data_IF_410486482803
#
_entry.id   IF_410486482803
#
_cell.length_a   1.000
_cell.length_b   1.000
_cell.length_c   1.000
_cell.angle_alpha   90.00
_cell.angle_beta   90.00
_cell.angle_gamma   90.00
#
_symmetry.space_group_name_H-M   'P 1'
#
loop_
_entity.id
_entity.type
_entity.pdbx_description
1 polymer ?
#
# COMPACT_ATOMS: atom_id res chain seq x y z
N UNK A 1 -4.87 -7.41 20.74
CA UNK A 1 -5.04 -6.53 19.61
C UNK A 1 -5.66 -5.48 19.58
N UNK A 2 -4.90 -3.83 19.16
CA UNK A 2 -5.24 -3.18 19.48
C UNK A 2 -6.53 -2.32 18.73
N UNK A 3 -7.83 -2.48 18.37
CA UNK A 3 -8.93 -2.87 18.11
C UNK A 3 -9.46 -0.93 17.71
N UNK A 4 -8.36 -0.48 17.60
CA UNK A 4 -8.20 0.45 17.30
C UNK A 4 -8.60 1.35 16.01
N UNK A 5 -9.74 1.73 15.36
CA UNK A 5 -9.75 2.28 13.85
C UNK A 5 -8.71 3.10 13.56
N UNK A 6 -7.91 3.55 12.85
CA UNK A 6 -6.95 4.74 12.34
C UNK A 6 -7.54 5.89 12.56
N UNK A 7 -7.51 6.98 12.86
CA UNK A 7 -7.87 8.29 12.67
C UNK A 7 -8.01 8.82 11.29
N UNK A 8 -9.07 9.27 11.39
CA UNK A 8 -9.08 10.18 9.55
C UNK A 8 -7.87 10.93 9.81
N UNK A 9 -7.00 11.99 10.40
CA UNK A 9 -5.87 12.88 10.22
C UNK A 9 -4.68 11.58 10.24
N UNK A 10 -4.57 10.48 10.24
CA UNK A 10 -3.66 9.84 10.49
C UNK A 10 -3.79 8.59 8.98
N UNK A 11 -4.84 8.28 8.29
CA UNK A 11 -4.99 8.25 7.13
C UNK A 11 -5.15 9.22 6.60
N UNK A 12 -4.88 10.17 6.10
CA UNK A 12 -4.68 11.50 5.22
C UNK A 12 -3.30 11.40 5.11
N UNK A 13 -2.18 11.49 6.43
CA UNK A 13 -1.20 11.24 6.12
C UNK A 13 -0.35 10.02 5.97
N UNK A 14 -1.31 9.15 5.91
CA UNK A 14 -0.48 7.86 5.29
C UNK A 14 -0.40 7.82 3.68
N UNK A 15 -1.66 8.61 3.37
CA UNK A 15 -2.35 8.47 1.53
C UNK A 15 -1.13 9.53 1.30
N UNK A 16 -0.92 10.54 1.82
CA UNK A 16 0.27 11.12 1.15
C UNK A 16 1.56 10.92 1.21
N UNK A 17 2.12 10.58 2.17
CA UNK A 17 2.92 8.93 2.45
C UNK A 17 3.78 8.23 1.92
N UNK A 18 2.00 7.55 1.27
CA UNK A 18 2.51 6.15 0.49
C UNK A 18 2.58 7.07 -1.13
N UNK A 19 1.78 8.36 -0.93
CA UNK A 19 1.92 8.93 -2.90
C UNK A 19 3.46 8.90 -3.08
N UNK A 20 4.04 9.64 -2.06
CA UNK A 20 6.04 10.00 -2.02
C UNK A 20 6.41 8.98 -2.35
N UNK A 21 6.48 7.83 -0.93
CA UNK A 21 7.38 6.98 -0.80
C UNK A 21 6.70 5.14 -1.32
N UNK A 22 5.63 5.04 -1.54
CA UNK A 22 4.59 4.24 -1.80
C UNK A 22 4.43 3.78 -3.77
N UNK A 23 5.19 2.36 -3.76
CA UNK A 23 4.60 1.88 -5.16
C UNK A 23 4.01 0.53 -4.83
N UNK A 24 3.58 0.24 -6.63
CA UNK A 24 2.26 -0.64 -6.96
C UNK A 24 3.65 -1.38 -7.73
N UNK A 25 3.88 -2.67 -7.26
CA UNK A 25 4.52 -4.01 -7.92
C UNK A 25 3.60 -4.89 -8.54
N UNK A 26 3.47 -5.19 -9.69
CA UNK A 26 2.81 -6.05 -10.32
C UNK A 26 3.74 -7.13 -10.64
N UNK A 27 3.77 -8.25 -10.26
CA UNK A 27 4.80 -9.74 -10.58
C UNK A 27 4.01 -9.75 -12.15
N UNK A 28 5.39 -11.09 -12.79
CA UNK A 28 5.21 -11.32 -14.20
C UNK A 28 4.16 -12.28 -13.47
N UNK A 29 3.71 -13.01 -12.60
CA UNK A 29 2.90 -14.26 -12.03
C UNK A 29 1.57 -13.52 -11.79
N UNK A 30 1.45 -11.82 -12.29
CA UNK A 30 0.02 -11.02 -12.11
C UNK A 30 -0.44 -10.78 -10.24
N UNK A 31 0.79 -11.36 -9.27
CA UNK A 31 0.39 -10.74 -8.22
C UNK A 31 0.70 -9.64 -7.99
N UNK A 32 -0.15 -8.66 -7.55
CA UNK A 32 -0.13 -7.11 -6.94
C UNK A 32 0.44 -7.06 -5.50
N UNK A 33 1.05 -6.07 -5.71
CA UNK A 33 1.73 -5.74 -4.27
C UNK A 33 2.23 -4.42 -3.89
N UNK A 34 1.73 -3.85 -2.93
CA UNK A 34 1.84 -2.21 -2.66
C UNK A 34 3.32 -2.70 -1.52
N UNK A 35 4.17 -1.36 -1.47
CA UNK A 35 4.91 -1.82 -1.19
C UNK A 35 5.41 0.09 -1.16
N UNK A 36 5.96 -0.25 0.29
CA UNK A 36 6.65 1.20 0.53
C UNK A 36 8.08 1.11 1.42
N UNK A 37 9.27 1.49 0.57
CA UNK A 37 10.55 1.27 0.73
C UNK A 37 11.30 2.49 1.62
N UNK A 38 11.76 2.48 3.08
CA UNK A 38 12.42 3.33 3.80
C UNK A 38 13.60 3.18 4.15
N UNK A 39 14.18 4.12 4.61
CA UNK A 39 16.25 3.97 5.07
C UNK A 39 15.69 2.88 6.77
N UNK A 40 16.15 2.36 7.04
CA UNK A 40 16.46 1.35 8.38
C UNK A 40 16.42 2.37 10.06
N UNK A 41 17.08 3.55 9.18
CA UNK A 41 17.12 4.52 10.12
C UNK A 41 15.53 5.27 10.56
N UNK A 42 14.47 4.53 9.85
CA UNK A 42 13.46 5.38 9.71
C UNK A 42 12.20 3.86 9.71
N UNK A 43 12.87 3.00 10.10
CA UNK A 43 11.87 1.53 9.87
C UNK A 43 10.89 1.43 11.25
N UNK A 44 11.24 2.38 12.10
CA UNK A 44 9.48 2.51 13.25
C UNK A 44 8.65 3.11 12.56
N UNK A 45 8.55 3.70 11.36
CA UNK A 45 7.77 4.21 10.72
C UNK A 45 7.00 2.91 9.97
N UNK A 46 7.43 2.21 9.70
CA UNK A 46 6.91 0.66 8.89
C UNK A 46 6.60 -0.17 9.41
N UNK A 47 6.81 0.02 10.94
CA UNK A 47 6.34 -0.99 11.71
C UNK A 47 5.09 0.00 12.77
N UNK A 48 5.20 1.23 12.55
CA UNK A 48 3.54 1.97 13.23
C UNK A 48 2.26 1.76 11.48
N UNK A 49 2.79 1.89 10.50
CA UNK A 49 1.83 1.48 9.38
C UNK A 49 1.45 0.14 9.99
N UNK A 50 2.25 -1.09 10.09
CA UNK A 50 1.96 -2.05 9.77
C UNK A 50 1.09 -2.47 11.12
N UNK A 51 0.80 -1.84 12.24
CA UNK A 51 0.33 -2.09 13.38
C UNK A 51 -1.17 -1.34 12.65
N UNK A 52 -1.00 -0.09 12.72
CA UNK A 52 -2.23 0.66 12.68
C UNK A 52 -3.46 0.17 11.52
N UNK A 53 -2.29 -0.26 10.49
CA UNK A 53 -3.12 -1.27 9.28
C UNK A 53 -3.84 -2.57 9.47
N UNK A 54 -2.87 -2.97 10.81
CA UNK A 54 -3.28 -4.33 11.25
C UNK A 54 -2.94 -5.60 10.18
N UNK A 55 -2.59 -5.38 8.87
CA UNK A 55 -2.09 -6.00 7.60
C UNK A 55 -0.62 -5.73 7.01
N UNK A 56 -0.33 -6.62 6.23
CA UNK A 56 0.88 -6.63 5.58
C UNK A 56 2.07 -7.14 6.41
N UNK A 57 3.31 -6.78 6.08
CA UNK A 57 5.00 -7.49 6.56
C UNK A 57 5.80 -6.46 6.15
N UNK A 58 6.98 -6.12 7.64
CA UNK A 58 7.74 -4.93 7.36
C UNK A 58 9.13 -6.62 7.30
N UNK A 59 10.04 -6.25 6.00
CA UNK A 59 10.97 -7.31 5.42
C UNK A 59 12.25 -6.49 5.25
N UNK A 60 13.76 -6.26 5.98
CA UNK A 60 14.50 -5.75 5.42
C UNK A 60 14.97 -6.27 4.26
N UNK A 61 15.32 -5.10 3.34
CA UNK A 61 15.96 -5.18 1.86
C UNK A 61 17.28 -6.27 1.45
N UNK A 62 17.68 -5.47 2.21
CA UNK A 62 19.32 -5.49 2.42
C UNK A 62 20.25 -4.99 3.93
N UNK A 63 20.90 -5.45 4.26
CA UNK A 63 21.93 -4.82 5.48
C UNK A 63 22.83 -3.83 4.78
N UNK A 64 23.11 -4.09 3.32
CA UNK A 64 24.35 -3.07 2.76
C UNK A 64 23.65 -2.13 2.42
N UNK A 65 22.46 -2.31 1.91
CA UNK A 65 21.84 -0.36 1.26
C UNK A 65 20.98 -0.20 2.33
N UNK A 66 21.08 -0.25 3.63
CA UNK A 66 20.19 0.26 4.89
C UNK A 66 19.04 0.53 4.25
N UNK A 67 17.82 0.02 3.96
CA UNK A 67 16.75 -0.19 3.04
C UNK A 67 15.61 -1.03 3.88
N UNK A 68 14.77 -0.99 4.47
CA UNK A 68 13.55 -1.63 4.99
C UNK A 68 12.63 -1.32 4.20
N UNK A 69 11.49 -2.48 4.02
CA UNK A 69 10.50 -2.13 3.38
C UNK A 69 9.05 -3.14 3.17
N UNK A 70 7.89 -2.09 3.59
CA UNK A 70 6.74 -2.73 4.12
C UNK A 70 5.51 -3.31 2.71
N UNK A 71 5.18 -4.12 3.07
CA UNK A 71 4.75 -5.41 1.48
C UNK A 71 3.25 -5.72 2.24
N UNK A 72 2.33 -5.19 1.29
CA UNK A 72 1.08 -5.98 1.90
C UNK A 72 0.40 -6.47 0.06
N UNK A 73 0.71 -7.66 0.52
CA UNK A 73 0.13 -8.72 -1.05
C UNK A 73 -1.20 -9.49 -0.38
N UNK A 74 -1.97 -9.56 0.57
CA UNK A 74 -3.30 -10.28 0.77
C UNK A 74 -4.28 -9.13 0.41
N UNK A 75 -5.44 -10.12 -0.60
CA UNK A 75 -6.29 -9.50 -0.97
C UNK A 75 -6.82 -8.58 -0.34
N UNK A 76 -6.93 -8.08 1.18
CA UNK A 76 -7.73 -7.72 2.34
C UNK A 76 -6.85 -6.45 2.80
N UNK A 77 -5.89 -6.62 2.65
CA UNK A 77 -4.97 -5.37 2.49
C UNK A 77 -4.50 -4.47 0.79
N UNK A 78 -4.78 -5.11 0.07
CA UNK A 78 -4.99 -4.36 -0.96
C UNK A 78 -5.90 -3.91 -1.41
N UNK A 79 -7.29 -4.57 -0.98
CA UNK A 79 -8.69 -4.03 -1.12
C UNK A 79 -8.54 -2.94 0.10
N UNK A 80 -7.65 -2.24 1.24
CA UNK A 80 -7.89 -1.84 1.70
C UNK A 80 -7.29 -0.37 1.42
N UNK A 81 -6.07 -0.71 0.63
CA UNK A 81 -4.95 0.21 0.36
C UNK A 81 -5.53 0.64 -0.76
N UNK A 82 -6.30 -0.06 -1.55
CA UNK A 82 -7.16 0.28 -2.70
C UNK A 82 -8.08 1.41 -2.95
N UNK A 83 -8.84 1.47 -1.48
CA UNK A 83 -9.77 1.89 -1.01
C UNK A 83 -9.81 3.37 -0.37
N UNK A 84 -8.31 3.75 0.35
CA UNK A 84 -7.98 4.83 0.89
C UNK A 84 -7.65 5.48 -0.15
N UNK A 85 -7.44 5.26 -1.63
CA UNK A 85 -7.37 6.37 -2.83
C UNK A 85 -8.46 7.08 -3.41
N UNK A 86 -9.69 6.27 -3.45
CA UNK A 86 -10.68 6.83 -3.83
C UNK A 86 -11.15 8.37 -3.74
N UNK A 87 -11.13 8.54 -1.92
CA UNK A 87 -11.59 9.76 -1.58
C UNK A 87 -11.27 11.03 -1.75
N UNK A 88 -9.88 10.83 -2.75
CA UNK A 88 -9.21 12.73 -2.77
C UNK A 88 -9.01 12.73 -3.97
N UNK A 89 -9.76 12.63 -4.85
CA UNK A 89 -9.10 12.22 -6.56
C UNK A 89 -9.74 13.92 -6.59
N UNK A 90 -10.72 14.70 -6.65
CA UNK A 90 -10.96 16.06 -6.75
C UNK A 90 -10.47 17.34 -6.25
N UNK A 91 -10.06 17.12 -4.84
CA UNK A 91 -9.26 18.28 -4.04
C UNK A 91 -8.03 18.31 -4.04
N UNK A 92 -7.36 19.03 -4.69
CA UNK A 92 -5.54 19.15 -4.73
C UNK A 92 -4.46 18.00 -4.77
N UNK A 93 -3.90 18.54 -6.61
CA UNK A 93 -2.84 18.73 -6.81
C UNK A 93 -2.60 17.09 -7.62
N UNK A 94 -2.35 17.36 -8.75
CA UNK A 94 -2.38 16.29 -10.00
C UNK A 94 -1.87 14.90 -10.12
N UNK A 95 -2.41 13.69 -10.49
CA UNK A 95 -2.26 12.12 -10.10
C UNK A 95 -0.47 12.44 -10.80
N UNK A 96 0.18 12.34 -9.92
CA UNK A 96 1.79 11.79 -10.81
C UNK A 96 1.48 10.14 -11.21
N UNK A 97 0.96 9.64 -10.59
CA UNK A 97 0.01 8.33 -10.98
C UNK A 97 -0.45 8.40 -12.52
N UNK A 98 -0.27 7.69 -12.80
CA UNK A 98 -1.38 8.09 -14.36
C UNK A 98 -2.78 6.66 -14.11
N UNK A 99 -3.74 7.10 -14.30
CA UNK A 99 -5.02 6.56 -13.78
C UNK A 99 -4.98 4.89 -15.06
N UNK A 100 -3.78 5.53 -15.81
CA UNK A 100 -3.61 3.70 -16.39
C UNK A 100 -3.03 2.79 -15.42
N UNK A 101 -2.62 3.18 -14.46
CA UNK A 101 -1.50 2.12 -13.47
C UNK A 101 -2.59 1.88 -12.19
N UNK A 102 -3.86 2.61 -11.91
CA UNK A 102 -4.55 2.32 -10.95
C UNK A 102 -5.34 1.00 -11.60
N UNK A 103 -5.84 1.81 -13.00
CA UNK A 103 -6.92 0.60 -13.63
C UNK A 103 -6.59 -0.63 -14.02
N UNK A 104 -4.91 -0.98 -13.85
CA UNK A 104 -4.01 -1.83 -14.33
C UNK A 104 -4.10 -2.80 -13.34
N UNK A 105 -3.95 -2.23 -12.13
CA UNK A 105 -4.17 -2.55 -10.21
C UNK A 105 -5.74 -3.24 -10.16
N UNK A 106 -6.81 -2.03 -10.43
CA UNK A 106 -8.49 -2.49 -10.20
C UNK A 106 -8.58 -3.85 -11.41
N UNK A 107 -8.32 -3.64 -12.40
CA UNK A 107 -8.51 -5.01 -13.34
C UNK A 107 -7.77 -6.42 -12.76
N UNK A 108 -6.63 -5.92 -12.17
CA UNK A 108 -6.29 -7.16 -11.97
C UNK A 108 -6.55 -7.77 -10.14
N UNK A 109 -7.04 -6.56 -9.10
CA UNK A 109 -7.61 -7.10 -8.46
C UNK A 109 -9.11 -7.59 -8.39
N UNK A 110 -10.16 -7.45 -9.53
CA UNK A 110 -11.29 -7.36 -10.00
C UNK A 110 -11.67 -8.87 -10.94
N UNK A 111 -10.09 -9.44 -11.69
CA UNK A 111 -10.02 -10.74 -11.68
C UNK A 111 -9.41 -12.21 -10.95
N UNK A 112 -8.86 -11.40 -10.21
CA UNK A 112 -8.72 -12.01 -8.82
C UNK A 112 -9.73 -12.15 -7.80
N UNK A 113 -10.80 -11.45 -7.59
CA UNK A 113 -11.84 -11.98 -7.52
C UNK A 113 -12.88 -12.41 -8.33
N UNK A 114 -13.04 -12.54 -9.70
CA UNK A 114 -13.59 -13.67 -10.43
C UNK A 114 -13.11 -14.73 -10.00
N UNK A 115 -11.98 -15.40 -9.67
CA UNK A 115 -11.69 -16.55 -9.76
C UNK A 115 -11.53 -17.69 -8.71
N UNK A 116 -11.84 -16.42 -7.35
CA UNK A 116 -12.59 -17.00 -5.85
C UNK A 116 -13.81 -17.57 -5.65
N UNK A 117 -14.94 -17.07 -6.68
CA UNK A 117 -16.08 -17.31 -6.64
C UNK A 117 -16.49 -18.07 -7.72
N UNK A 118 -15.57 -19.56 -8.02
CA UNK A 118 -16.04 -20.94 -8.39
C UNK A 118 -15.75 -22.07 -7.50
#
# INVERSE_FOLDING_TARGET
>A
MPNKKPSAQWLTWLIGFAEGDGSFIVTNRQDLMFVITQSNYNIEILHEIKQHLGVGRVIVQSKTLNASRYIAQDQIGLSLIVSLFPCLWPLAFGPFWPRAKVAKVAKVTATSFCQVGK
#
